data_IF_757630163471
#
_entry.id   IF_757630163471
#
_cell.length_a   1.000
_cell.length_b   1.000
_cell.length_c   1.000
_cell.angle_alpha   90.00
_cell.angle_beta   90.00
_cell.angle_gamma   90.00
#
_symmetry.space_group_name_H-M   'P 1'
#
loop_
_entity.id
_entity.type
_entity.pdbx_description
1 polymer ?
#
# COMPACT_ATOMS: atom_id res chain seq x y z
N UNK A 1 -8.54 15.16 -47.61
CA UNK A 1 -9.75 14.32 -47.49
C UNK A 1 -9.29 13.34 -45.98
N UNK A 2 -9.86 14.18 -44.94
CA UNK A 2 -10.63 13.89 -44.18
C UNK A 2 -11.19 12.14 -43.89
N UNK A 3 -10.67 11.81 -42.28
CA UNK A 3 -11.21 10.60 -41.92
C UNK A 3 -10.48 10.65 -40.14
N UNK A 4 -10.77 11.13 -39.10
CA UNK A 4 -10.30 11.09 -37.72
C UNK A 4 -9.76 9.78 -36.99
N UNK A 5 -8.51 9.34 -36.61
CA UNK A 5 -8.27 8.61 -35.81
C UNK A 5 -8.99 9.02 -34.36
N UNK A 6 -9.89 7.85 -34.22
CA UNK A 6 -10.63 8.32 -32.50
C UNK A 6 -9.08 7.88 -31.21
N UNK A 7 -8.81 8.84 -30.71
CA UNK A 7 -7.93 8.75 -29.36
C UNK A 7 -8.57 7.73 -28.27
N UNK A 8 -8.60 6.99 -28.01
CA UNK A 8 -8.53 5.72 -26.76
C UNK A 8 -8.46 6.32 -25.59
N UNK A 9 -9.75 7.36 -25.11
CA UNK A 9 -10.21 8.05 -23.90
C UNK A 9 -9.85 6.69 -22.39
N UNK A 10 -8.77 7.06 -21.72
CA UNK A 10 -8.71 6.67 -21.17
C UNK A 10 -10.19 6.73 -19.58
N UNK A 11 -10.70 5.82 -19.03
CA UNK A 11 -11.17 5.91 -17.99
C UNK A 11 -10.74 6.54 -17.41
N UNK A 12 -11.67 7.64 -17.20
CA UNK A 12 -11.20 8.63 -15.87
C UNK A 12 -13.11 8.20 -15.04
N UNK A 13 -12.72 7.27 -13.90
CA UNK A 13 -13.64 7.56 -12.65
C UNK A 13 -14.33 9.01 -12.59
N UNK A 14 -15.02 9.69 -12.71
CA UNK A 14 -15.11 11.07 -12.05
C UNK A 14 -16.22 10.58 -11.08
N UNK A 15 -16.80 10.69 -10.13
CA UNK A 15 -18.11 10.97 -9.24
C UNK A 15 -17.64 12.28 -8.95
N UNK A 16 -18.93 13.03 -9.47
CA UNK A 16 -19.26 14.43 -8.77
C UNK A 16 -20.42 14.27 -7.40
N UNK A 17 -19.98 15.41 -7.09
CA UNK A 17 -20.57 15.22 -5.66
C UNK A 17 -21.56 16.50 -6.03
N UNK A 18 -23.11 16.39 -5.73
CA UNK A 18 -23.94 17.29 -5.03
C UNK A 18 -24.32 17.18 -4.20
N UNK A 19 -23.87 17.59 -3.17
CA UNK A 19 -24.50 17.59 -1.72
C UNK A 19 -25.61 18.34 -1.45
N UNK A 20 -26.70 17.14 -1.29
CA UNK A 20 -27.75 17.97 -0.64
C UNK A 20 -27.66 17.88 1.16
N UNK A 21 -27.25 18.53 1.51
CA UNK A 21 -27.08 19.66 3.10
C UNK A 21 -28.24 20.27 3.39
N UNK A 22 -29.56 19.36 4.31
CA UNK A 22 -30.34 20.02 4.60
C UNK A 22 -31.07 19.52 6.46
N UNK A 23 -29.92 19.35 7.72
CA UNK A 23 -30.58 19.33 8.48
C UNK A 23 -30.22 20.49 8.90
N UNK A 24 -31.03 20.90 9.55
CA UNK A 24 -31.52 22.40 10.59
C UNK A 24 -32.55 23.07 10.04
N UNK A 25 -33.59 23.20 10.92
CA UNK A 25 -35.20 23.52 10.96
C UNK A 25 -36.08 23.29 10.17
N UNK A 26 -36.60 22.53 11.69
CA UNK A 26 -38.07 22.00 10.86
C UNK A 26 -38.64 21.79 12.55
N UNK A 27 -37.87 22.60 13.64
CA UNK A 27 -38.80 22.71 14.84
C UNK A 27 -39.58 23.77 14.72
N UNK A 28 -40.95 23.77 14.32
CA UNK A 28 -42.15 24.82 14.82
C UNK A 28 -43.02 25.02 13.27
N UNK A 29 -44.50 24.70 13.61
CA UNK A 29 -45.28 24.13 12.71
C UNK A 29 -45.86 22.93 12.22
N UNK A 30 -45.85 22.55 12.93
CA UNK A 30 -47.09 20.96 12.96
C UNK A 30 -48.04 20.96 13.91
N UNK A 31 -49.06 22.06 13.94
CA UNK A 31 -50.36 21.64 15.03
C UNK A 31 -50.88 20.41 14.71
N UNK A 32 -51.55 19.76 16.23
CA UNK A 32 -51.77 18.75 16.66
C UNK A 32 -52.17 17.55 15.30
N UNK A 33 -50.94 16.23 15.48
CA UNK A 33 -51.47 15.09 15.42
C UNK A 33 -51.03 14.06 16.52
N UNK A 34 -52.29 13.32 16.42
CA UNK A 34 -52.41 12.08 17.24
C UNK A 34 -51.68 11.40 18.13
N UNK A 35 -51.32 11.18 18.99
CA UNK A 35 -50.82 9.94 19.74
C UNK A 35 -50.50 9.08 19.43
N UNK A 36 -49.85 8.62 18.42
CA UNK A 36 -49.58 7.16 17.68
C UNK A 36 -48.51 6.60 17.86
N UNK A 37 -48.65 5.51 19.09
CA UNK A 37 -47.46 4.56 19.73
C UNK A 37 -46.69 4.83 18.61
N UNK A 38 -45.39 5.62 18.61
CA UNK A 38 -44.05 5.26 18.23
C UNK A 38 -43.54 3.69 18.51
N UNK A 39 -43.87 2.85 17.47
CA UNK A 39 -43.29 0.92 17.94
C UNK A 39 -42.51 1.77 17.28
N UNK A 40 -41.14 1.21 18.59
CA UNK A 40 -39.75 0.66 18.91
C UNK A 40 -39.52 -0.36 18.31
N UNK A 41 -38.52 -0.39 17.15
CA UNK A 41 -37.91 -1.75 16.98
C UNK A 41 -37.51 -2.74 18.10
N UNK A 42 -37.38 -1.71 19.47
CA UNK A 42 -36.45 -2.59 20.08
C UNK A 42 -38.02 -3.49 21.58
N UNK A 43 -39.05 -2.75 20.92
CA UNK A 43 -40.22 -3.54 21.61
C UNK A 43 -40.64 -4.71 21.18
N UNK A 44 -40.24 -4.58 19.95
CA UNK A 44 -40.67 -6.44 19.22
C UNK A 44 -40.08 -7.79 20.28
N UNK A 45 -41.22 -8.80 19.38
CA UNK A 45 -40.84 -10.14 19.69
C UNK A 45 -39.14 -10.48 19.36
N UNK A 46 -38.33 -11.18 19.52
CA UNK A 46 -36.96 -11.92 19.46
C UNK A 46 -37.44 -12.65 18.30
N UNK A 47 -38.68 -13.86 18.15
CA UNK A 47 -38.78 -14.20 17.31
C UNK A 47 -39.03 -13.53 15.42
N UNK A 48 -39.88 -12.36 16.02
CA UNK A 48 -40.08 -11.44 14.86
C UNK A 48 -38.65 -10.80 14.22
N UNK A 49 -37.97 -9.98 15.27
CA UNK A 49 -36.62 -9.65 14.94
C UNK A 49 -35.60 -10.52 13.97
N UNK A 50 -35.50 -11.66 14.82
CA UNK A 50 -34.87 -12.91 14.06
C UNK A 50 -35.48 -13.40 12.65
N UNK A 51 -36.49 -12.98 11.78
CA UNK A 51 -37.50 -13.36 10.93
C UNK A 51 -36.86 -12.23 10.39
N UNK A 52 -36.94 -10.93 10.96
CA UNK A 52 -36.69 -9.50 10.04
C UNK A 52 -34.82 -9.72 9.55
N UNK A 53 -34.14 -10.11 10.83
CA UNK A 53 -32.63 -10.25 10.08
C UNK A 53 -32.53 -11.82 9.17
N UNK A 54 -32.94 -12.38 8.98
CA UNK A 54 -32.98 -13.28 8.66
C UNK A 54 -33.01 -12.80 6.65
N UNK A 55 -33.72 -11.63 6.49
CA UNK A 55 -33.35 -11.37 5.01
C UNK A 55 -32.23 -10.50 5.16
N UNK A 56 -31.19 -10.27 5.99
CA UNK A 56 -29.95 -9.42 5.76
C UNK A 56 -28.98 -10.45 4.95
N UNK A 57 -28.19 -9.38 4.20
CA UNK A 57 -26.84 -10.39 3.58
C UNK A 57 -25.83 -10.56 5.57
N UNK A 58 -24.67 -10.79 5.03
CA UNK A 58 -23.46 -10.91 6.11
C UNK A 58 -23.58 -9.82 6.28
N UNK A 59 -22.76 -8.79 5.88
CA UNK A 59 -22.96 -7.41 5.99
C UNK A 59 -23.52 -6.72 6.75
N UNK A 60 -24.62 -6.61 6.19
CA UNK A 60 -26.09 -5.96 6.65
C UNK A 60 -25.76 -6.79 8.23
N UNK A 61 -26.04 -8.10 8.33
CA UNK A 61 -26.23 -8.77 9.43
C UNK A 61 -24.85 -8.48 10.84
N UNK A 62 -23.88 -7.91 10.24
CA UNK A 62 -22.80 -7.73 11.39
C UNK A 62 -22.93 -6.19 11.47
N UNK A 63 -23.98 -5.47 10.61
CA UNK A 63 -23.50 -3.71 11.15
C UNK A 63 -25.07 -3.91 11.86
N UNK A 64 -25.92 -4.75 11.86
CA UNK A 64 -27.69 -4.81 12.66
C UNK A 64 -26.42 -5.39 14.41
N UNK A 65 -25.45 -6.21 14.79
CA UNK A 65 -25.06 -6.72 15.55
C UNK A 65 -24.17 -5.63 16.36
N UNK A 66 -23.47 -4.91 15.62
CA UNK A 66 -23.15 -3.15 16.10
C UNK A 66 -24.07 -2.36 16.98
N UNK A 67 -25.51 -1.96 16.47
CA UNK A 67 -26.43 -1.84 17.04
C UNK A 67 -26.42 -1.06 18.54
N UNK A 68 -27.09 -2.52 18.85
CA UNK A 68 -26.88 -2.38 20.50
C UNK A 68 -26.97 -4.18 20.82
N UNK A 69 -27.03 -4.51 22.43
CA UNK A 69 -26.79 -5.57 22.81
C UNK A 69 -27.40 -6.30 22.33
N UNK A 70 -28.91 -6.57 22.15
CA UNK A 70 -29.85 -6.97 22.01
C UNK A 70 -29.49 -7.74 20.51
N UNK A 71 -29.53 -6.53 19.37
CA UNK A 71 -29.29 -7.36 18.17
C UNK A 71 -27.91 -7.64 17.93
N UNK A 72 -26.97 -7.55 18.75
CA UNK A 72 -25.77 -8.61 18.70
C UNK A 72 -26.01 -9.99 19.06
N UNK A 73 -26.43 -10.41 20.19
CA UNK A 73 -27.17 -11.48 20.29
C UNK A 73 -28.08 -12.35 19.17
N UNK A 74 -28.92 -11.69 18.36
CA UNK A 74 -29.59 -12.10 17.83
C UNK A 74 -29.05 -12.09 16.37
N UNK A 75 -28.32 -11.40 16.12
CA UNK A 75 -27.10 -11.35 14.75
C UNK A 75 -26.24 -12.76 14.90
N UNK A 76 -26.10 -13.11 15.96
CA UNK A 76 -25.33 -14.26 15.92
C UNK A 76 -26.16 -15.82 15.84
N UNK A 77 -27.26 -15.89 15.65
CA UNK A 77 -28.07 -16.96 15.92
C UNK A 77 -27.35 -17.90 14.82
N UNK A 78 -27.44 -18.98 14.80
CA UNK A 78 -26.50 -19.93 14.28
C UNK A 78 -27.61 -20.46 13.22
N UNK A 79 -28.95 -20.08 13.10
CA UNK A 79 -29.67 -20.67 12.42
C UNK A 79 -29.19 -19.76 10.95
N UNK A 80 -29.54 -18.64 10.92
CA UNK A 80 -29.46 -17.41 10.20
C UNK A 80 -28.04 -17.60 9.68
N UNK A 81 -27.05 -17.71 10.08
CA UNK A 81 -26.11 -18.01 9.57
C UNK A 81 -25.16 -19.41 8.92
N UNK A 82 -25.34 -20.43 9.52
CA UNK A 82 -25.60 -21.75 8.67
C UNK A 82 -26.91 -21.50 7.30
N UNK A 83 -27.58 -20.77 7.32
CA UNK A 83 -28.55 -20.59 5.79
C UNK A 83 -27.37 -19.80 5.46
N UNK A 84 -26.84 -18.89 5.45
CA UNK A 84 -25.87 -18.28 4.59
C UNK A 84 -24.67 -18.84 4.68
N UNK A 85 -23.97 -19.74 5.16
CA UNK A 85 -22.96 -20.29 4.45
C UNK A 85 -23.32 -21.35 4.02
N UNK A 86 -24.48 -21.86 3.92
CA UNK A 86 -24.90 -23.60 3.05
C UNK A 86 -25.14 -22.75 1.69
N UNK A 87 -26.14 -21.15 1.03
CA UNK A 87 -25.79 -20.34 0.39
C UNK A 87 -24.58 -19.90 -0.44
N UNK A 88 -23.83 -19.69 0.44
CA UNK A 88 -22.62 -18.98 -0.19
C UNK A 88 -21.50 -20.60 -1.00
N UNK A 89 -21.88 -21.31 -0.11
CA UNK A 89 -21.00 -22.55 -0.04
C UNK A 89 -21.57 -23.87 -0.33
N UNK A 90 -22.29 -23.36 -1.05
CA UNK A 90 -23.25 -25.24 -1.57
C UNK A 90 -22.57 -25.61 -3.12
N UNK A 91 -22.27 -26.85 -2.54
CA UNK A 91 -21.55 -27.39 -3.63
C UNK A 91 -22.19 -27.55 -4.90
N UNK A 92 -21.40 -26.41 -5.76
CA UNK A 92 -22.30 -26.61 -6.91
C UNK A 92 -22.44 -28.01 -7.73
N UNK A 93 -23.53 -28.58 -8.17
CA UNK A 93 -23.43 -29.53 -8.95
C UNK A 93 -22.58 -29.43 -10.25
N UNK A 94 -21.13 -29.94 -9.79
CA UNK A 94 -20.33 -30.10 -10.81
C UNK A 94 -20.47 -31.67 -10.98
N UNK A 95 -21.05 -31.89 -11.95
CA UNK A 95 -20.52 -33.34 -12.61
C UNK A 95 -19.52 -34.05 -12.28
N UNK A 96 -18.78 -33.81 -11.59
CA UNK A 96 -17.25 -34.60 -11.01
C UNK A 96 -17.52 -34.85 -9.69
N UNK A 97 -17.02 -36.23 -9.60
CA UNK A 97 -17.18 -36.78 -8.26
C UNK A 97 -16.07 -36.02 -7.16
N UNK A 98 -17.09 -35.44 -5.84
CA UNK A 98 -16.75 -34.47 -5.33
C UNK A 98 -16.80 -35.67 -3.95
N UNK A 99 -15.40 -36.19 -3.36
CA UNK A 99 -15.92 -37.35 -2.11
C UNK A 99 -17.40 -36.80 -0.94
N UNK A 100 -17.90 -38.06 -0.96
CA UNK A 100 -18.98 -37.76 -0.57
C UNK A 100 -19.17 -37.80 0.87
N UNK A 101 -18.18 -37.53 1.65
CA UNK A 101 -17.58 -37.38 2.88
C UNK A 101 -17.56 -35.75 3.31
N UNK A 102 -18.10 -34.32 2.53
CA UNK A 102 -18.01 -33.20 2.72
C UNK A 102 -19.76 -33.09 2.36
N UNK A 103 -20.46 -33.84 1.79
CA UNK A 103 -21.66 -33.59 1.37
C UNK A 103 -22.53 -34.37 2.83
N UNK A 104 -22.30 -35.45 3.54
CA UNK A 104 -22.69 -35.93 4.87
C UNK A 104 -22.07 -34.89 5.83
N UNK A 105 -20.97 -34.60 6.06
CA UNK A 105 -20.38 -33.86 7.31
C UNK A 105 -21.01 -32.09 7.18
N UNK A 106 -21.84 -31.69 5.93
CA UNK A 106 -22.13 -30.93 5.99
C UNK A 106 -23.86 -31.08 6.20
N UNK A 107 -24.60 -31.83 5.83
CA UNK A 107 -25.97 -32.04 6.53
C UNK A 107 -26.18 -32.76 8.15
N UNK A 108 -25.09 -33.70 8.38
CA UNK A 108 -24.51 -33.97 10.06
C UNK A 108 -24.43 -32.35 10.75
N UNK A 109 -24.03 -31.74 10.34
CA UNK A 109 -23.67 -30.60 11.11
C UNK A 109 -25.11 -29.61 11.11
N UNK A 110 -25.64 -29.74 10.48
CA UNK A 110 -26.85 -28.98 10.21
C UNK A 110 -28.03 -29.46 11.51
N UNK A 111 -27.94 -31.00 11.59
CA UNK A 111 -28.73 -31.33 12.66
C UNK A 111 -28.24 -31.18 14.27
N UNK A 112 -26.96 -30.83 14.55
CA UNK A 112 -26.34 -30.30 15.91
C UNK A 112 -26.63 -28.95 15.87
N UNK A 113 -27.18 -28.00 15.15
CA UNK A 113 -27.02 -26.79 15.26
C UNK A 113 -27.35 -25.97 16.55
N UNK A 114 -28.35 -26.60 17.37
CA UNK A 114 -28.47 -26.41 18.79
C UNK A 114 -27.81 -26.84 19.87
N UNK A 115 -26.36 -27.72 20.00
CA UNK A 115 -25.28 -28.02 20.49
C UNK A 115 -23.91 -26.79 20.74
N UNK A 116 -24.42 -25.73 19.77
CA UNK A 116 -22.99 -24.90 18.97
C UNK A 116 -23.10 -23.86 20.02
N UNK A 117 -22.22 -23.26 20.50
CA UNK A 117 -21.96 -21.78 20.57
C UNK A 117 -22.84 -20.75 19.73
N UNK A 118 -23.32 -19.54 20.31
CA UNK A 118 -23.75 -18.59 20.03
C UNK A 118 -22.92 -18.09 18.75
N UNK A 119 -22.92 -17.82 17.23
CA UNK A 119 -22.32 -17.44 16.84
C UNK A 119 -21.02 -18.32 16.16
N UNK A 120 -21.12 -19.51 16.85
CA UNK A 120 -20.46 -20.39 15.74
C UNK A 120 -20.20 -20.36 14.25
N UNK A 121 -21.52 -20.29 13.70
CA UNK A 121 -21.38 -20.31 11.86
C UNK A 121 -21.17 -19.43 11.32
N UNK A 122 -21.20 -18.28 12.43
CA UNK A 122 -20.68 -16.60 11.75
C UNK A 122 -18.96 -16.91 11.98
N UNK A 123 -18.02 -17.61 12.88
CA UNK A 123 -16.90 -17.53 12.64
C UNK A 123 -16.20 -18.41 11.70
N UNK A 124 -17.46 -19.54 11.58
CA UNK A 124 -16.97 -20.74 10.13
C UNK A 124 -17.07 -20.10 9.01
N UNK A 125 -17.47 -19.22 8.75
CA UNK A 125 -18.15 -18.59 7.54
C UNK A 125 -16.96 -17.36 6.98
N UNK A 126 -16.79 -16.65 8.34
CA UNK A 126 -15.66 -15.78 8.20
C UNK A 126 -14.16 -16.39 7.72
N UNK A 127 -14.16 -17.69 8.83
CA UNK A 127 -13.11 -18.19 8.31
C UNK A 127 -13.08 -18.84 7.27
N UNK A 128 -13.87 -19.72 6.82
CA UNK A 128 -13.79 -20.02 5.52
C UNK A 128 -13.74 -19.03 4.46
N UNK A 129 -13.95 -17.71 4.44
CA UNK A 129 -13.98 -16.71 3.31
C UNK A 129 -12.76 -16.09 3.16
N UNK A 130 -11.97 -15.58 4.76
CA UNK A 130 -10.70 -15.56 4.87
C UNK A 130 -9.70 -16.57 4.09
N UNK A 131 -9.65 -17.82 4.43
CA UNK A 131 -8.69 -19.02 3.57
C UNK A 131 -9.63 -18.62 2.06
N UNK A 132 -10.43 -18.85 1.98
CA UNK A 132 -10.51 -18.78 -0.26
C UNK A 132 -10.01 -17.46 -0.82
N UNK A 133 -9.77 -16.75 0.06
CA UNK A 133 -9.24 -15.54 -0.13
C UNK A 133 -7.65 -15.78 -0.55
N UNK A 134 -7.16 -16.19 0.72
CA UNK A 134 -5.50 -16.65 0.81
C UNK A 134 -5.50 -17.35 -0.06
N UNK A 135 -6.05 -17.99 -0.35
CA UNK A 135 -6.11 -19.49 -1.40
C UNK A 135 -5.57 -18.74 -2.50
N UNK A 136 -6.81 -18.19 -3.09
CA UNK A 136 -6.91 -17.55 -4.11
C UNK A 136 -5.44 -16.51 -4.40
N UNK A 137 -5.27 -14.87 -4.00
CA UNK A 137 -3.92 -14.56 -3.61
C UNK A 137 -2.93 -15.72 -3.79
N UNK A 138 -2.47 -16.36 -2.57
CA UNK A 138 -1.27 -17.61 -3.38
C UNK A 138 -0.94 -17.90 -4.87
N UNK A 139 -2.36 -18.41 -5.28
CA UNK A 139 -2.55 -18.50 -6.52
C UNK A 139 -1.86 -17.76 -7.46
N UNK A 140 -2.25 -16.35 -7.68
CA UNK A 140 -2.08 -15.18 -8.23
C UNK A 140 -0.49 -14.79 -8.04
N UNK A 141 -0.28 -14.81 -6.76
CA UNK A 141 1.36 -14.22 -6.15
C UNK A 141 2.05 -15.00 -6.77
N UNK A 142 2.01 -16.56 -6.59
CA UNK A 142 3.15 -17.35 -7.39
C UNK A 142 4.02 -17.03 -8.38
N UNK A 143 3.36 -16.58 -9.34
CA UNK A 143 4.17 -16.09 -10.37
C UNK A 143 5.26 -14.75 -10.29
N UNK A 144 6.32 -15.25 -10.51
CA UNK A 144 7.08 -13.84 -10.15
C UNK A 144 8.11 -13.21 -11.32
N UNK A 145 8.36 -12.58 -11.44
CA UNK A 145 8.77 -11.96 -12.72
C UNK A 145 9.92 -12.39 -12.82
N UNK A 146 11.04 -12.30 -13.77
CA UNK A 146 12.22 -13.05 -13.51
C UNK A 146 13.39 -12.15 -13.16
N UNK A 147 13.16 -10.64 -13.27
CA UNK A 147 13.76 -9.55 -13.51
C UNK A 147 13.68 -8.84 -12.02
N UNK A 148 12.72 -8.89 -11.78
CA UNK A 148 12.54 -8.38 -10.49
C UNK A 148 12.14 -9.12 -9.55
N UNK A 149 12.04 -10.15 -9.45
CA UNK A 149 11.27 -11.11 -8.05
C UNK A 149 10.28 -10.77 -7.60
N UNK A 150 9.42 -9.71 -8.40
CA UNK A 150 8.16 -9.42 -7.87
C UNK A 150 7.04 -10.05 -8.81
N UNK A 151 5.43 -10.41 -7.65
CA UNK A 151 4.65 -10.29 -8.28
C UNK A 151 3.96 -10.04 -9.54
N UNK A 152 4.37 -10.82 -11.04
CA UNK A 152 3.56 -10.38 -11.76
C UNK A 152 2.29 -10.13 -12.02
N UNK A 153 1.43 -10.44 -11.27
CA UNK A 153 0.07 -10.06 -11.21
C UNK A 153 -0.57 -9.42 -10.08
N UNK A 154 0.15 -8.30 -9.31
CA UNK A 154 -0.36 -7.43 -8.64
C UNK A 154 -1.50 -6.87 -8.59
N UNK A 155 -1.65 -6.33 -10.00
CA UNK A 155 -2.49 -5.45 -10.34
C UNK A 155 -3.96 -6.95 -9.89
N UNK A 156 -4.20 -7.47 -10.09
CA UNK A 156 -5.01 -9.06 -10.07
C UNK A 156 -5.53 -9.22 -8.93
N UNK A 157 -4.13 -9.46 -8.08
CA UNK A 157 -4.24 -9.58 -6.58
C UNK A 157 -4.77 -8.56 -5.38
N UNK A 158 -4.51 -7.10 -6.12
CA UNK A 158 -5.16 -5.81 -5.55
C UNK A 158 -6.47 -6.06 -5.73
N UNK A 159 -6.69 -6.19 -7.05
CA UNK A 159 -8.49 -6.42 -7.29
C UNK A 159 -9.07 -7.72 -6.52
N UNK A 160 -8.89 -9.06 -6.22
CA UNK A 160 -9.20 -10.01 -5.84
C UNK A 160 -8.97 -9.83 -3.94
N UNK A 161 -8.41 -9.33 -3.89
CA UNK A 161 -8.48 -9.00 -2.12
C UNK A 161 -9.22 -7.18 -2.05
N UNK A 162 -9.76 -6.81 -3.10
CA UNK A 162 -10.42 -5.50 -2.73
C UNK A 162 -9.63 -4.59 -1.61
N UNK A 163 -7.75 -4.79 -1.76
CA UNK A 163 -7.00 -4.33 -0.15
C UNK A 163 -7.24 -2.50 -0.80
N UNK A 164 -7.63 -2.06 -0.27
CA UNK A 164 -7.12 -0.53 -0.26
C UNK A 164 -6.40 0.13 0.82
N UNK A 165 -6.09 1.39 0.80
CA UNK A 165 -5.67 1.96 1.66
C UNK A 165 -6.38 3.06 2.59
N UNK A 166 -6.22 3.40 3.82
CA UNK A 166 -5.95 4.39 4.69
C UNK A 166 -5.14 4.95 5.45
N UNK A 167 -5.23 5.97 5.90
CA UNK A 167 -4.55 6.84 6.93
C UNK A 167 -4.88 7.00 8.25
N UNK A 168 -4.78 6.87 9.67
CA UNK A 168 -5.85 7.29 10.60
C UNK A 168 -4.70 8.16 11.19
N UNK A 169 -4.77 9.37 11.50
CA UNK A 169 -4.66 10.64 11.91
C UNK A 169 -5.29 10.84 13.58
N UNK A 170 -4.08 10.76 14.36
CA UNK A 170 -4.34 10.39 15.52
C UNK A 170 -3.84 12.16 16.29
N UNK A 171 -5.09 12.87 16.92
CA UNK A 171 -4.89 13.60 17.86
C UNK A 171 -4.20 13.58 18.96
N UNK A 172 -3.75 14.79 19.69
CA UNK A 172 -3.00 14.54 20.96
C UNK A 172 -4.28 14.37 21.90
N UNK A 173 -5.28 14.44 22.32
CA UNK A 173 -6.80 14.26 22.64
C UNK A 173 -6.77 12.91 22.82
N UNK A 174 -6.41 12.26 21.82
CA UNK A 174 -7.12 10.61 21.60
C UNK A 174 -8.00 10.47 20.38
N UNK A 175 -8.41 11.66 19.70
CA UNK A 175 -9.32 11.57 18.74
C UNK A 175 -8.65 11.33 17.29
N UNK A 176 -9.41 10.06 16.85
CA UNK A 176 -9.04 9.46 15.73
C UNK A 176 -9.60 9.96 14.02
N UNK A 177 -9.00 10.22 13.21
CA UNK A 177 -9.57 10.36 11.94
C UNK A 177 -9.28 9.88 10.46
N UNK A 178 -10.12 9.03 10.18
CA UNK A 178 -9.97 8.22 9.23
C UNK A 178 -10.11 8.35 7.74
N UNK A 179 -8.98 8.50 7.23
CA UNK A 179 -9.28 8.87 6.15
C UNK A 179 -8.79 8.01 4.69
N UNK A 180 -9.62 7.90 3.85
CA UNK A 180 -9.52 6.80 2.59
C UNK A 180 -8.61 7.59 1.26
N UNK A 181 -7.74 6.77 0.88
CA UNK A 181 -7.21 7.31 -0.46
C UNK A 181 -7.93 7.95 -1.17
N UNK A 182 -7.91 8.82 -2.12
CA UNK A 182 -8.71 9.25 -3.31
C UNK A 182 -7.65 9.15 -4.70
N UNK A 183 -6.58 9.00 -5.03
CA UNK A 183 -6.22 8.46 -6.00
C UNK A 183 -4.92 7.44 -5.42
N UNK A 184 -4.93 6.48 -6.38
CA UNK A 184 -3.68 5.55 -6.67
C UNK A 184 -3.25 5.66 -8.26
N UNK A 185 -1.98 5.42 -7.69
CA UNK A 185 -1.01 5.21 -9.26
C UNK A 185 -0.04 3.76 -9.34
N UNK A 186 -0.07 3.29 -9.70
CA UNK A 186 0.49 1.57 -10.42
C UNK A 186 1.48 1.19 -10.93
N UNK A 187 2.53 1.43 -10.49
CA UNK A 187 3.86 1.38 -11.39
C UNK A 187 4.60 -0.30 -11.62
N UNK A 188 6.15 0.04 -11.96
CA UNK A 188 6.00 -1.39 -11.73
C UNK A 188 6.30 -2.47 -11.00
N UNK A 189 6.78 -1.77 -10.10
CA UNK A 189 7.42 -2.18 -9.07
C UNK A 189 7.26 -1.75 -7.76
N UNK A 190 6.22 -0.51 -7.44
CA UNK A 190 5.18 -0.08 -6.55
C UNK A 190 4.47 0.57 -6.76
N UNK A 191 3.28 1.13 -5.53
CA UNK A 191 2.05 1.47 -5.75
C UNK A 191 2.24 2.87 -5.23
N UNK A 192 1.63 3.71 -5.81
CA UNK A 192 1.46 5.66 -4.77
C UNK A 192 0.08 5.74 -4.21
N UNK A 193 -0.40 5.66 -2.94
CA UNK A 193 -1.58 6.15 -2.76
C UNK A 193 -1.80 7.64 -2.22
N UNK A 194 -2.48 8.28 -2.69
CA UNK A 194 -2.75 9.44 -2.67
C UNK A 194 -3.57 9.93 -1.47
N UNK A 195 -3.59 10.84 -0.74
CA UNK A 195 -4.78 11.46 -0.01
C UNK A 195 -4.48 13.17 0.14
N UNK A 196 -5.68 13.64 -0.78
CA UNK A 196 -5.63 15.11 -0.45
C UNK A 196 -7.40 15.68 -0.04
N UNK A 197 -7.55 16.75 -0.08
CA UNK A 197 -9.39 16.62 0.68
C UNK A 197 -9.47 18.30 0.71
N UNK A 198 -10.55 18.79 1.79
CA UNK A 198 -11.17 19.83 2.68
C UNK A 198 -11.23 19.54 4.15
N UNK A 199 -10.94 18.28 4.34
CA UNK A 199 -11.21 17.98 5.81
C UNK A 199 -10.28 17.24 6.43
N UNK A 200 -9.27 17.85 6.37
CA UNK A 200 -8.26 17.55 6.53
C UNK A 200 -7.98 18.29 8.24
N UNK A 201 -8.01 17.58 9.87
CA UNK A 201 -7.44 17.97 10.74
C UNK A 201 -6.17 19.23 10.80
N UNK A 202 -6.48 19.91 11.51
CA UNK A 202 -5.37 21.29 11.69
C UNK A 202 -4.00 19.92 12.02
N UNK A 203 -2.68 20.31 11.87
CA UNK A 203 -1.71 19.71 11.99
C UNK A 203 -1.53 19.53 13.23
N UNK A 204 -1.20 21.06 13.97
CA UNK A 204 -0.93 21.28 15.70
C UNK A 204 -1.80 20.41 16.86
N UNK A 205 -2.88 19.80 16.26
CA UNK A 205 -3.36 18.75 16.75
C UNK A 205 -3.17 17.60 16.72
N UNK A 206 -2.46 17.23 15.83
CA UNK A 206 -2.21 15.95 15.57
C UNK A 206 -1.11 15.42 16.28
N UNK A 207 -1.03 14.15 16.34
CA UNK A 207 0.09 13.30 17.28
C UNK A 207 1.08 12.52 16.35
N UNK A 208 0.12 11.24 15.21
CA UNK A 208 0.59 10.20 15.02
C UNK A 208 -0.08 10.15 13.70
N UNK A 209 0.50 9.48 12.84
CA UNK A 209 -0.61 9.26 11.50
C UNK A 209 -0.15 7.54 11.45
N UNK A 210 -1.29 6.51 10.81
CA UNK A 210 -0.83 5.57 11.02
C UNK A 210 -1.18 5.37 9.90
N UNK A 211 -0.35 4.60 8.78
CA UNK A 211 -0.95 4.12 7.53
C UNK A 211 -1.21 2.30 7.72
N UNK A 212 -2.41 2.31 6.81
CA UNK A 212 -3.00 0.46 6.99
C UNK A 212 -3.79 0.60 6.10
N UNK A 213 -3.64 -1.20 5.32
CA UNK A 213 -3.74 -1.96 4.51
C UNK A 213 -5.37 -2.11 5.25
N UNK A 214 -6.12 -1.76 4.08
CA UNK A 214 -7.58 -2.61 4.43
C UNK A 214 -8.60 -3.35 3.45
N UNK A 215 -9.00 -4.38 3.61
CA UNK A 215 -9.57 -5.47 3.07
C UNK A 215 -10.81 -5.60 3.69
N UNK A 216 -11.81 -5.32 2.76
CA UNK A 216 -13.14 -5.53 3.30
C UNK A 216 -13.52 -7.77 4.20
N UNK A 217 -14.13 -7.57 5.12
CA UNK A 217 -14.06 -9.02 5.27
C UNK A 217 -15.04 -9.86 4.58
N UNK A 218 -16.05 -9.60 3.37
CA UNK A 218 -16.14 -10.18 2.76
C UNK A 218 -15.99 -9.62 1.55
N UNK A 219 -15.81 -10.62 0.40
CA UNK A 219 -15.74 -10.46 -1.03
C UNK A 219 -16.94 -10.93 -1.32
N UNK A 220 -18.06 -10.29 -1.66
CA UNK A 220 -18.79 -10.64 -2.64
C UNK A 220 -18.34 -10.21 -3.80
N UNK A 221 -18.29 -11.88 -5.16
CA UNK A 221 -17.86 -12.09 -5.96
C UNK A 221 -18.49 -10.65 -7.17
N UNK A 222 -19.98 -10.68 -6.68
CA UNK A 222 -20.71 -9.38 -7.57
C UNK A 222 -20.80 -8.00 -7.38
N UNK A 223 -20.50 -7.50 -6.43
CA UNK A 223 -20.68 -6.09 -5.77
C UNK A 223 -19.20 -5.65 -5.40
N UNK A 224 -19.09 -4.05 -5.68
CA UNK A 224 -18.43 -3.39 -5.09
C UNK A 224 -18.42 -3.37 -3.89
N UNK A 225 -16.98 -3.28 -3.21
CA UNK A 225 -17.38 -2.76 -1.75
C UNK A 225 -18.33 -2.06 -0.75
N UNK A 226 -18.85 -2.61 -0.31
CA UNK A 226 -19.70 -0.92 0.22
C UNK A 226 -19.22 -0.02 0.81
N UNK A 227 -19.35 0.99 0.96
CA UNK A 227 -18.73 2.25 1.25
C UNK A 227 -19.18 1.94 2.98
N UNK A 228 -18.06 2.26 3.81
CA UNK A 228 -18.50 1.40 4.82
C UNK A 228 -18.86 0.54 5.74
N UNK A 229 -18.68 -0.43 4.42
CA UNK A 229 -18.71 -1.93 5.41
C UNK A 229 -18.17 -2.49 6.32
N UNK A 230 -17.34 -3.76 6.93
CA UNK A 230 -17.00 -4.38 7.57
C UNK A 230 -15.70 -4.68 7.21
N UNK A 231 -14.35 -3.97 7.53
CA UNK A 231 -13.45 -4.04 6.86
C UNK A 231 -12.03 -4.57 8.06
N UNK A 232 -10.70 -4.88 7.97
CA UNK A 232 -9.80 -5.46 8.07
C UNK A 232 -8.65 -4.41 8.40
N UNK A 233 -8.51 -3.92 9.33
CA UNK A 233 -7.19 -3.15 9.05
C UNK A 233 -5.99 -3.94 9.99
N UNK A 234 -5.16 -3.58 9.03
CA UNK A 234 -3.44 -3.89 9.14
C UNK A 234 -2.64 -2.56 8.83
N UNK A 235 -1.73 -2.83 10.01
CA UNK A 235 -1.26 -1.35 9.99
C UNK A 235 0.49 -1.80 9.22
N UNK A 236 0.60 -0.84 8.45
CA UNK A 236 1.55 -1.08 7.40
C UNK A 236 3.24 -0.51 8.46
N UNK A 237 2.41 0.80 9.13
CA UNK A 237 3.66 1.81 9.45
C UNK A 237 3.00 3.11 9.97
N UNK A 238 3.64 3.53 11.13
CA UNK A 238 3.50 4.36 12.00
C UNK A 238 4.31 5.67 11.81
N UNK A 239 4.16 7.28 11.85
CA UNK A 239 4.84 7.98 11.37
C UNK A 239 4.45 9.01 12.82
N UNK A 240 5.56 9.96 13.32
CA UNK A 240 5.67 10.32 14.05
C UNK A 240 5.23 12.37 13.22
N UNK A 241 4.01 12.91 13.68
CA UNK A 241 4.34 14.08 13.09
C UNK A 241 4.78 15.32 13.57
N UNK A 242 5.43 14.83 14.67
CA UNK A 242 5.83 16.61 15.53
C UNK A 242 7.72 16.96 14.69
N UNK A 243 8.03 15.85 13.72
CA UNK A 243 9.31 15.71 13.17
C UNK A 243 9.28 16.51 11.70
N UNK A 244 8.45 17.55 11.75
CA UNK A 244 8.75 18.34 10.69
C UNK A 244 9.67 19.47 11.09
N UNK A 245 10.81 19.24 10.50
CA UNK A 245 11.87 20.73 10.75
C UNK A 245 12.59 20.57 9.25
N UNK A 246 13.25 21.54 9.27
CA UNK A 246 13.49 22.08 8.33
C UNK A 246 14.44 21.24 7.02
N UNK A 247 15.43 20.66 8.23
CA UNK A 247 16.14 19.18 7.73
C UNK A 247 15.35 18.11 7.44
N UNK A 248 14.19 17.77 7.15
CA UNK A 248 12.97 16.93 6.65
C UNK A 248 12.60 17.31 5.28
N UNK A 249 12.97 18.21 5.15
CA UNK A 249 12.22 18.96 3.88
C UNK A 249 13.31 18.38 2.79
N UNK A 250 12.04 17.91 1.76
CA UNK A 250 12.73 17.04 0.36
C UNK A 250 12.83 18.34 -0.97
N UNK A 251 11.67 18.76 -0.80
CA UNK A 251 11.88 20.13 -1.52
C UNK A 251 10.54 21.12 -1.45
N UNK A 252 10.44 21.96 -2.49
CA UNK A 252 8.85 23.01 -2.67
C UNK A 252 8.72 23.57 -3.87
N UNK A 253 7.52 24.14 -4.17
CA UNK A 253 7.22 24.60 -4.97
C UNK A 253 7.15 26.38 -4.84
N UNK A 254 5.90 26.59 -5.92
CA UNK A 254 5.33 28.26 -5.60
C UNK A 254 4.38 27.90 -4.03
N UNK A 255 4.03 26.84 -4.01
CA UNK A 255 2.54 27.10 -2.86
C UNK A 255 2.59 25.93 -1.75
N UNK A 256 3.61 24.81 -2.36
CA UNK A 256 3.44 23.83 -1.09
C UNK A 256 5.27 23.52 -0.75
N UNK A 257 5.53 23.23 0.49
CA UNK A 257 6.69 22.36 0.65
C UNK A 257 6.33 20.70 1.20
N UNK A 258 7.16 20.05 0.63
CA UNK A 258 6.97 18.39 1.17
C UNK A 258 7.93 18.10 1.59
N UNK A 259 7.73 17.46 2.96
CA UNK A 259 8.41 16.30 3.85
C UNK A 259 8.67 15.01 3.40
N UNK A 260 9.93 13.97 3.43
CA UNK A 260 9.88 12.90 3.70
C UNK A 260 9.92 12.07 5.28
N UNK A 261 8.73 11.62 5.39
CA UNK A 261 8.54 10.38 6.17
C UNK A 261 9.24 9.20 5.86
N UNK A 262 9.85 8.65 7.14
CA UNK A 262 10.42 7.03 6.88
C UNK A 262 9.51 6.04 7.62
N UNK A 263 9.07 5.24 6.97
CA UNK A 263 9.31 4.58 5.13
C UNK A 263 8.19 5.12 4.43
N UNK A 264 9.14 5.68 3.20
CA UNK A 264 8.28 6.22 2.10
C UNK A 264 7.18 6.93 1.89
N UNK A 265 6.67 7.89 3.00
CA UNK A 265 5.84 8.78 3.23
C UNK A 265 5.91 10.23 3.03
N UNK A 266 5.44 11.00 2.05
CA UNK A 266 5.55 12.08 1.36
C UNK A 266 4.40 13.02 2.18
N UNK A 267 4.46 14.15 2.99
CA UNK A 267 3.68 14.97 3.43
C UNK A 267 4.01 16.26 2.39
N UNK A 268 3.05 17.00 2.20
CA UNK A 268 2.95 18.37 1.38
C UNK A 268 1.93 18.88 2.15
N UNK A 269 2.74 20.48 2.68
CA UNK A 269 2.37 21.25 3.59
C UNK A 269 1.91 22.55 2.69
N UNK A 270 0.99 23.19 2.98
CA UNK A 270 0.88 24.58 2.18
C UNK A 270 1.36 25.47 3.13
N UNK A 271 2.20 26.58 2.38
CA UNK A 271 3.12 27.40 2.44
C UNK A 271 2.91 28.66 3.35
N UNK A 272 2.06 28.62 3.46
CA UNK A 272 0.69 30.08 4.07
C UNK A 272 0.53 29.35 5.23
N UNK A 273 -0.34 29.04 5.25
CA UNK A 273 -1.40 28.06 6.51
C UNK A 273 -0.16 27.20 7.05
N UNK A 274 0.83 26.66 6.58
CA UNK A 274 1.66 25.38 7.00
C UNK A 274 0.57 24.40 7.36
N UNK A 275 -0.64 24.31 6.83
CA UNK A 275 -1.41 22.88 7.24
C UNK A 275 -1.27 21.69 5.81
N UNK A 276 -1.63 20.79 6.48
CA UNK A 276 -1.92 19.33 5.29
C UNK A 276 -2.22 19.80 3.96
N UNK A 277 -1.62 19.99 2.76
CA UNK A 277 -2.31 19.93 1.58
C UNK A 277 -2.19 18.64 0.92
N UNK A 278 -1.61 17.60 1.14
CA UNK A 278 -1.76 16.22 0.42
C UNK A 278 -0.66 15.27 1.39
N UNK A 279 -1.14 13.62 1.55
CA UNK A 279 0.07 12.71 1.78
C UNK A 279 -0.52 11.90 0.75
N UNK A 280 1.22 11.23 0.13
CA UNK A 280 1.17 10.25 -0.48
C UNK A 280 1.97 9.06 0.00
N UNK A 281 1.55 7.83 -0.13
CA UNK A 281 2.38 6.94 0.73
C UNK A 281 2.62 6.19 -0.61
N UNK A 282 4.21 6.10 -0.73
CA UNK A 282 4.96 4.98 -1.83
C UNK A 282 5.57 3.65 -1.19
N UNK A 283 4.54 2.48 -1.74
CA UNK A 283 4.85 1.46 -1.15
C UNK A 283 5.02 0.17 -2.45
N UNK A 284 6.48 -0.41 -2.22
CA UNK A 284 6.66 -1.09 -2.71
C UNK A 284 5.84 -2.86 -2.81
N UNK A 285 6.36 -3.34 -4.23
CA UNK A 285 5.24 -4.21 -3.77
C UNK A 285 6.07 -5.85 -3.35
N UNK A 286 6.82 -5.50 -2.92
CA UNK A 286 7.47 -6.78 -2.13
C UNK A 286 6.76 -6.86 -0.60
N UNK A 287 6.40 -8.55 -0.42
CA UNK A 287 5.55 -8.44 0.68
C UNK A 287 4.23 -7.70 0.51
N UNK A 288 3.76 -6.68 -0.25
CA UNK A 288 3.26 -5.49 0.27
C UNK A 288 1.52 -6.11 0.24
N UNK A 289 1.03 -7.29 -0.11
CA UNK A 289 -0.25 -7.73 0.28
C UNK A 289 -0.20 -8.14 1.95
N UNK A 290 0.70 -9.10 1.82
CA UNK A 290 0.98 -9.72 3.11
C UNK A 290 1.17 -8.48 4.05
N UNK A 291 1.59 -7.50 3.98
CA UNK A 291 2.03 -6.44 4.76
C UNK A 291 0.40 -5.73 4.91
N UNK A 292 -0.36 -5.60 4.09
CA UNK A 292 -1.69 -4.68 3.98
C UNK A 292 -2.40 -6.02 4.38
N UNK A 293 -2.32 -7.02 4.34
CA UNK A 293 -3.98 -8.03 5.26
C UNK A 293 -3.54 -9.23 6.40
N UNK A 294 -2.20 -9.27 6.74
CA UNK A 294 -1.39 -10.61 7.62
C UNK A 294 -1.52 -9.54 9.31
N UNK A 295 -1.29 -8.52 8.85
CA UNK A 295 -1.33 -7.46 10.32
C UNK A 295 -2.18 -7.33 10.96
N UNK A 296 -2.20 -7.01 12.30
CA UNK A 296 -3.06 -6.65 13.45
C UNK A 296 -3.64 -4.51 12.56
N UNK A 297 -4.30 -4.51 13.69
CA UNK A 297 -4.73 -3.06 13.60
C UNK A 297 -3.44 -1.94 14.05
N UNK A 298 -3.13 -2.50 15.72
CA UNK A 298 -1.85 -2.11 16.00
C UNK A 298 -0.60 -2.67 16.29
N UNK A 299 -0.20 -3.67 15.19
CA UNK A 299 1.07 -4.15 15.08
C UNK A 299 1.36 -4.46 13.89
N UNK A 300 2.16 -3.82 13.25
CA UNK A 300 2.27 -4.66 11.80
C UNK A 300 2.69 -5.67 11.53
N UNK A 301 2.82 -6.18 10.17
CA UNK A 301 2.82 -7.79 10.12
C UNK A 301 4.45 -7.98 10.04
N UNK A 302 5.70 -9.06 10.52
CA UNK A 302 6.39 -8.82 10.45
C UNK A 302 6.60 -10.31 9.67
N UNK A 303 7.60 -10.27 8.93
CA UNK A 303 7.82 -11.69 7.87
C UNK A 303 8.85 -12.55 8.74
N UNK A 304 8.70 -13.80 8.43
CA UNK A 304 9.07 -14.71 8.85
C UNK A 304 10.86 -14.29 8.54
N UNK A 305 11.01 -14.96 9.79
CA UNK A 305 13.13 -14.55 9.38
C UNK A 305 13.45 -14.81 8.31
N UNK A 306 14.34 -15.08 7.82
CA UNK A 306 15.16 -15.69 6.49
C UNK A 306 16.15 -16.28 7.31
N UNK A 307 16.15 -17.85 7.05
CA UNK A 307 17.19 -18.81 7.15
C UNK A 307 17.76 -18.94 5.84
N UNK A 308 19.37 -18.85 6.63
CA UNK A 308 20.19 -18.64 5.48
C UNK A 308 20.68 -20.22 5.56
N UNK A 309 20.61 -20.03 4.25
CA UNK A 309 20.84 -21.86 3.59
C UNK A 309 22.33 -22.10 3.76
N UNK A 310 23.03 -22.93 4.51
CA UNK A 310 24.45 -24.11 5.07
C UNK A 310 24.61 -23.87 3.41
N UNK A 311 26.14 -23.12 3.12
CA UNK A 311 26.89 -23.40 1.82
C UNK A 311 28.50 -22.48 2.54
N UNK A 312 29.58 -23.44 2.55
CA UNK A 312 30.59 -23.39 2.38
C UNK A 312 31.80 -22.35 1.53
N UNK A 313 30.58 -21.60 0.49
CA UNK A 313 31.28 -20.68 -0.35
C UNK A 313 31.98 -19.61 0.61
N UNK A 314 33.31 -19.17 0.97
CA UNK A 314 33.87 -17.92 1.45
C UNK A 314 33.59 -16.91 0.88
N UNK A 315 33.44 -16.75 -0.49
CA UNK A 315 32.82 -15.12 -0.31
C UNK A 315 31.18 -15.19 -0.88
N UNK A 316 30.36 -16.10 -0.36
CA UNK A 316 28.92 -15.64 -0.57
C UNK A 316 28.48 -14.47 -0.02
N UNK A 317 27.13 -14.40 -0.87
CA UNK A 317 26.77 -12.93 -0.67
C UNK A 317 27.72 -11.32 -1.24
N UNK A 318 28.54 -12.07 -1.66
CA UNK A 318 29.40 -10.95 -2.66
C UNK A 318 28.93 -10.84 -4.03
N UNK A 319 28.45 -12.00 -5.04
CA UNK A 319 28.76 -11.72 -5.91
C UNK A 319 27.12 -11.79 -6.56
N UNK A 320 26.70 -11.95 -7.66
CA UNK A 320 25.64 -12.37 -8.74
C UNK A 320 24.57 -11.92 -7.97
N UNK A 321 24.56 -10.06 -7.54
CA UNK A 321 23.06 -9.51 -7.63
C UNK A 321 22.67 -8.99 -8.90
N UNK A 322 21.36 -8.97 -8.49
CA UNK A 322 20.52 -8.44 -9.90
C UNK A 322 19.71 -7.39 -9.35
N UNK A 323 20.36 -6.18 -9.79
CA UNK A 323 19.49 -4.98 -9.33
C UNK A 323 18.32 -4.25 -10.48
N UNK A 324 17.05 -4.13 -10.07
CA UNK A 324 16.26 -3.15 -10.35
C UNK A 324 15.77 -1.64 -9.90
N UNK A 325 15.86 -0.81 -10.98
CA UNK A 325 15.77 0.62 -10.51
C UNK A 325 14.78 1.50 -10.87
N UNK A 326 14.10 1.92 -10.56
CA UNK A 326 12.67 2.54 -11.15
C UNK A 326 12.85 3.99 -10.53
N UNK A 327 12.68 5.15 -11.26
CA UNK A 327 12.73 6.74 -11.01
C UNK A 327 11.56 7.06 -11.55
N UNK A 328 10.72 7.77 -10.58
CA UNK A 328 9.19 8.06 -11.52
C UNK A 328 8.32 8.92 -10.43
N UNK A 329 7.48 9.22 -11.33
CA UNK A 329 6.49 10.55 -10.40
C UNK A 329 5.26 10.28 -11.14
N UNK A 330 4.44 9.80 -10.74
CA UNK A 330 2.62 10.01 -11.23
C UNK A 330 2.61 8.81 -12.37
N UNK A 331 2.92 7.73 -12.36
CA UNK A 331 2.91 6.98 -13.11
C UNK A 331 3.89 6.97 -14.66
N UNK A 332 4.44 8.21 -14.42
CA UNK A 332 6.13 8.07 -15.34
C UNK A 332 7.20 7.74 -14.70
N UNK A 333 7.75 7.04 -15.09
CA UNK A 333 9.35 6.61 -14.97
C UNK A 333 10.63 7.68 -16.27
N UNK A 334 10.95 8.35 -15.29
CA UNK A 334 12.19 8.61 -15.98
C UNK A 334 13.12 7.79 -15.66
N UNK A 335 13.57 7.22 -15.04
CA UNK A 335 14.40 6.35 -14.97
C UNK A 335 13.74 4.85 -14.75
N UNK A 336 14.18 3.70 -15.87
CA UNK A 336 13.67 2.49 -15.61
C UNK A 336 15.05 1.39 -16.00
N UNK A 337 15.90 1.26 -14.74
CA UNK A 337 17.36 0.19 -15.41
C UNK A 337 17.06 -1.15 -14.57
N UNK A 338 17.71 -2.13 -15.44
CA UNK A 338 17.92 -3.66 -14.98
C UNK A 338 19.18 -3.88 -14.89
N UNK A 339 20.13 -4.15 -14.12
CA UNK A 339 21.30 -4.69 -13.82
C UNK A 339 21.69 -5.74 -13.49
N UNK A 340 22.21 -6.48 -13.90
CA UNK A 340 22.88 -7.74 -13.42
C UNK A 340 24.00 -8.22 -13.03
N UNK A 341 24.52 -9.34 -12.55
CA UNK A 341 26.09 -10.10 -12.43
C UNK A 341 26.54 -8.95 -11.39
N UNK A 342 26.09 -8.32 -10.61
CA UNK A 342 26.77 -7.41 -9.61
C UNK A 342 27.37 -8.11 -8.41
N UNK A 343 28.63 -7.52 -8.22
CA UNK A 343 29.89 -8.39 -7.80
C UNK A 343 30.68 -7.41 -6.99
N UNK A 344 31.04 -7.90 -5.76
CA UNK A 344 32.30 -7.12 -5.21
C UNK A 344 33.11 -8.02 -4.47
N UNK A 345 34.25 -7.55 -4.68
CA UNK A 345 35.88 -8.56 -3.63
C UNK A 345 35.33 -7.74 -2.05
N UNK A 346 35.65 -9.10 -1.46
CA UNK A 346 36.42 -8.70 -0.04
C UNK A 346 37.04 -7.49 0.17
N UNK A 347 37.67 -7.10 -0.36
CA UNK A 347 38.84 -5.76 -0.02
C UNK A 347 37.71 -4.93 -0.54
N UNK A 348 36.72 -4.30 -1.10
CA UNK A 348 35.85 -3.21 -1.09
C UNK A 348 34.91 -3.17 -0.18
N UNK A 349 35.49 -4.07 1.28
CA UNK A 349 34.08 -3.74 2.17
C UNK A 349 34.89 -2.42 3.15
N UNK A 350 34.51 -1.71 3.56
CA UNK A 350 34.89 -0.07 3.84
C UNK A 350 33.67 0.54 5.05
N UNK A 351 34.24 0.84 6.34
CA UNK A 351 32.96 1.46 7.25
C UNK A 351 31.79 0.58 7.50
N UNK A 352 32.33 -0.85 7.70
CA UNK A 352 30.82 -1.38 7.55
C UNK A 352 30.04 -1.53 6.48
N UNK A 353 30.06 -1.39 5.54
CA UNK A 353 29.26 -1.15 4.25
C UNK A 353 30.07 -2.29 3.00
N UNK A 354 29.06 -2.80 2.38
CA UNK A 354 29.67 -3.65 1.25
C UNK A 354 29.38 -2.36 -0.21
N UNK A 355 30.31 -2.35 -1.13
CA UNK A 355 30.29 -1.56 -1.82
C UNK A 355 29.88 -2.17 -3.34
N UNK A 356 28.60 -2.23 -3.78
CA UNK A 356 28.48 -2.93 -5.27
C UNK A 356 28.09 -1.49 -6.05
N UNK A 357 29.46 -1.08 -7.15
CA UNK A 357 29.24 -0.55 -8.20
C UNK A 357 28.55 -0.59 -9.41
N UNK A 358 27.40 -0.28 -9.49
CA UNK A 358 26.34 -0.33 -10.93
C UNK A 358 26.44 -0.03 -12.25
N UNK A 359 26.76 1.78 -12.48
CA UNK A 359 27.39 2.28 -13.51
C UNK A 359 28.62 2.39 -12.58
N UNK A 360 29.60 2.98 -13.50
CA UNK A 360 30.95 3.49 -13.00
C UNK A 360 30.85 4.98 -13.99
N UNK A 361 31.51 5.95 -12.68
CA UNK A 361 32.07 7.25 -13.70
C UNK A 361 33.16 6.83 -14.38
N UNK A 362 33.97 5.77 -14.52
CA UNK A 362 35.28 5.60 -15.25
C UNK A 362 34.78 5.22 -16.78
N UNK A 363 33.22 4.12 -16.68
CA UNK A 363 33.32 3.49 -18.10
C UNK A 363 32.14 4.60 -18.93
N UNK A 364 32.08 5.26 -19.87
CA UNK A 364 31.14 5.70 -20.16
C UNK A 364 30.38 5.38 -20.83
N UNK A 365 30.29 4.11 -21.29
CA UNK A 365 29.55 2.85 -21.80
C UNK A 365 28.36 2.86 -21.14
N UNK A 366 28.72 2.91 -19.76
CA UNK A 366 27.23 1.87 -18.94
C UNK A 366 26.89 3.64 -18.60
N UNK A 367 26.92 4.82 -18.88
CA UNK A 367 26.27 5.88 -18.97
C UNK A 367 24.78 6.03 -19.48
N UNK A 368 23.58 7.05 -18.51
CA UNK A 368 22.63 6.38 -19.18
C UNK A 368 21.80 8.01 -19.24
N UNK A 369 21.01 7.77 -20.18
CA UNK A 369 20.23 9.01 -20.13
C UNK A 369 18.94 9.09 -19.31
N UNK A 370 18.56 10.06 -18.20
CA UNK A 370 17.11 10.53 -18.07
C UNK A 370 16.29 10.57 -18.74
N UNK A 371 14.93 10.05 -19.05
CA UNK A 371 14.07 10.43 -19.78
C UNK A 371 13.01 11.35 -19.51
N UNK A 372 13.05 12.17 -20.02
CA UNK A 372 11.89 13.92 -19.24
C UNK A 372 12.66 14.30 -18.43
N UNK A 373 11.56 15.28 -17.81
CA UNK A 373 11.82 16.21 -17.03
C UNK A 373 11.39 15.55 -15.14
N UNK A 374 12.66 15.75 -14.77
CA UNK A 374 12.61 14.59 -13.27
C UNK A 374 11.98 16.03 -11.94
N UNK A 375 11.02 15.50 -11.69
CA UNK A 375 9.80 16.21 -11.18
C UNK A 375 8.48 15.34 -10.25
N UNK A 376 8.23 15.47 -9.17
CA UNK A 376 7.50 14.97 -8.44
C UNK A 376 5.84 15.99 -8.24
N UNK A 377 5.11 15.60 -9.25
CA UNK A 377 3.96 15.76 -9.48
C UNK A 377 2.94 15.52 -8.21
N UNK A 378 1.88 16.62 -7.62
CA UNK A 378 1.55 16.76 -6.40
C UNK A 378 -0.55 16.92 -7.05
N UNK A 379 -1.08 16.62 -6.63
CA UNK A 379 -2.64 17.70 -6.88
C UNK A 379 -3.40 17.68 -5.86
N UNK A 380 -4.43 18.35 -5.80
CA UNK A 380 -5.38 18.69 -4.83
C UNK A 380 -6.61 18.23 -5.10
N UNK A 381 -7.66 18.81 -4.86
CA UNK A 381 -8.91 18.76 -5.49
C UNK A 381 -9.07 20.20 -6.55
N UNK A 382 -8.54 21.71 -5.82
CA UNK A 382 -8.53 22.70 -6.68
C UNK A 382 -6.78 23.26 -6.90
N UNK A 383 -6.02 22.61 -7.07
CA UNK A 383 -4.31 22.83 -7.05
C UNK A 383 -3.81 21.67 -7.61
N UNK A 384 -2.89 21.69 -8.53
CA UNK A 384 -1.77 21.00 -8.75
C UNK A 384 -0.71 21.88 -9.29
N UNK A 385 0.41 20.66 -8.92
CA UNK A 385 1.62 21.14 -9.08
C UNK A 385 2.81 20.38 -9.67
N UNK A 386 4.13 20.51 -9.50
CA UNK A 386 5.43 19.80 -9.82
C UNK A 386 6.66 20.61 -9.22
N UNK A 387 7.26 19.59 -8.39
CA UNK A 387 8.27 19.93 -7.77
C UNK A 387 9.08 19.51 -7.98
N UNK A 388 9.71 20.71 -9.11
CA UNK A 388 11.05 19.88 -9.76
C UNK A 388 12.27 19.53 -9.04
N UNK A 389 13.43 18.35 -9.48
CA UNK A 389 13.96 17.56 -8.39
C UNK A 389 13.80 16.86 -7.79
N UNK A 390 12.75 16.80 -7.64
CA UNK A 390 12.21 15.47 -6.71
C UNK A 390 11.96 14.31 -7.63
N UNK A 391 11.92 13.17 -7.54
CA UNK A 391 10.73 12.20 -7.96
C UNK A 391 10.63 10.74 -6.78
N UNK A 392 10.19 10.29 -7.09
CA UNK A 392 10.08 8.32 -6.26
C UNK A 392 10.83 7.59 -6.88
N UNK A 393 12.12 6.99 -6.03
CA UNK A 393 12.89 6.13 -6.23
C UNK A 393 12.68 4.23 -5.66
N UNK A 394 12.13 3.82 -6.72
CA UNK A 394 12.08 2.46 -6.40
C UNK A 394 13.19 1.73 -6.67
N UNK A 395 13.44 0.43 -5.54
CA UNK A 395 14.58 -0.39 -5.77
C UNK A 395 14.21 -1.74 -5.26
N UNK A 396 14.81 -2.59 -6.23
CA UNK A 396 14.58 -4.10 -5.37
C UNK A 396 15.80 -4.91 -6.21
N UNK A 397 16.51 -4.89 -4.94
CA UNK A 397 17.99 -6.06 -5.14
C UNK A 397 17.86 -7.26 -5.05
N UNK A 398 17.97 -8.36 -5.81
CA UNK A 398 17.73 -9.85 -5.58
C UNK A 398 18.96 -10.51 -5.49
N UNK A 399 19.11 -11.26 -4.59
CA UNK A 399 20.19 -12.15 -4.59
C UNK A 399 20.06 -13.25 -5.54
N UNK A 400 21.38 -13.83 -5.33
CA UNK A 400 21.90 -15.14 -6.64
C UNK A 400 20.81 -16.28 -6.92
N UNK A 401 19.80 -16.31 -5.74
CA UNK A 401 18.96 -17.49 -6.14
C UNK A 401 17.76 -16.80 -6.12
N UNK A 402 17.44 -15.22 -6.53
CA UNK A 402 16.35 -14.31 -7.06
C UNK A 402 15.56 -14.18 -5.99
N UNK A 403 16.04 -14.14 -4.75
CA UNK A 403 14.95 -13.60 -3.61
C UNK A 403 15.20 -12.32 -3.36
N UNK A 404 14.24 -11.43 -3.19
CA UNK A 404 14.23 -9.64 -2.94
C UNK A 404 15.07 -9.91 -1.23
N UNK A 405 16.55 -9.06 -1.59
CA UNK A 405 17.57 -8.97 -0.67
C UNK A 405 17.51 -7.51 0.01
N UNK A 406 16.89 -6.51 -1.12
CA UNK A 406 16.90 -5.55 -0.40
C UNK A 406 15.90 -4.39 -1.35
N UNK A 407 14.84 -4.07 -0.68
CA UNK A 407 13.80 -3.59 -1.45
C UNK A 407 13.04 -1.88 -0.48
N UNK A 408 12.91 -1.18 -1.30
CA UNK A 408 12.03 -0.13 -1.00
C UNK A 408 11.56 1.33 -1.66
N UNK A 409 10.54 1.60 -1.36
CA UNK A 409 9.67 2.96 -2.48
C UNK A 409 10.00 4.24 -1.35
N UNK A 410 10.85 5.06 -1.75
CA UNK A 410 11.12 6.34 -1.25
C UNK A 410 11.38 7.77 -2.02
N UNK A 411 10.40 8.57 -1.89
CA UNK A 411 10.80 10.27 -2.44
C UNK A 411 12.64 10.53 -2.28
N UNK A 412 12.63 10.76 -3.19
CA UNK A 412 14.65 11.48 -3.36
C UNK A 412 14.56 12.34 -3.98
N UNK A 413 15.56 13.22 -3.92
CA UNK A 413 15.84 14.47 -4.15
C UNK A 413 17.30 14.83 -4.93
N UNK A 414 17.29 15.22 -5.70
CA UNK A 414 18.61 15.52 -6.61
C UNK A 414 19.03 16.92 -6.37
N UNK A 415 20.39 17.27 -5.77
CA UNK A 415 20.87 18.51 -5.30
C UNK A 415 22.21 18.53 -6.24
N UNK A 416 22.58 20.10 -6.32
CA UNK A 416 23.40 20.24 -6.70
C UNK A 416 24.82 19.82 -5.76
N UNK A 417 25.59 19.33 -6.77
CA UNK A 417 26.78 18.65 -6.09
C UNK A 417 27.77 19.76 -6.20
N UNK A 418 28.62 19.98 -5.24
CA UNK A 418 29.81 20.74 -5.78
C UNK A 418 30.50 20.12 -6.14
N UNK A 419 31.43 19.82 -7.88
CA UNK A 419 32.15 19.14 -8.51
C UNK A 419 33.46 18.81 -8.11
N UNK A 420 34.23 17.86 -8.11
CA UNK A 420 35.14 17.42 -7.11
C UNK A 420 36.75 18.48 -8.34
N UNK A 421 37.41 18.81 -7.48
CA UNK A 421 38.67 20.16 -7.90
C UNK A 421 38.99 19.25 -9.36
N UNK A 422 39.35 18.24 -8.89
CA UNK A 422 40.41 17.63 -10.47
C UNK A 422 39.31 17.05 -11.23
N UNK A 423 37.95 16.98 -11.63
CA UNK A 423 37.74 16.55 -12.39
C UNK A 423 37.52 16.59 -14.02
N UNK A 424 37.59 16.31 -14.90
CA UNK A 424 38.13 17.00 -16.01
C UNK A 424 36.63 18.21 -16.51
N UNK A 425 37.30 19.02 -16.92
CA UNK A 425 36.17 20.43 -17.12
C UNK A 425 35.69 20.89 -18.10
N UNK A 426 35.00 19.54 -18.43
CA UNK A 426 33.67 18.91 -19.24
C UNK A 426 32.55 18.48 -19.22
N UNK A 427 32.71 18.32 -17.84
CA UNK A 427 31.50 17.77 -17.31
C UNK A 427 30.48 18.88 -16.71
N UNK A 428 29.45 19.41 -16.99
CA UNK A 428 28.53 20.12 -16.65
C UNK A 428 27.80 19.73 -15.56
N UNK A 429 26.80 20.83 -14.72
CA UNK A 429 26.73 21.05 -13.53
C UNK A 429 26.23 19.63 -13.32
N UNK A 430 26.97 19.21 -11.68
CA UNK A 430 26.98 17.70 -11.36
C UNK A 430 25.87 17.56 -10.11
N UNK A 431 24.97 16.88 -10.19
CA UNK A 431 23.79 16.67 -9.12
C UNK A 431 24.05 15.44 -8.28
N UNK A 432 23.51 14.80 -7.24
CA UNK A 432 23.75 13.65 -6.54
C UNK A 432 22.45 13.06 -6.02
N UNK A 433 21.63 12.10 -5.72
CA UNK A 433 20.72 11.24 -5.31
C UNK A 433 21.49 10.95 -4.72
N UNK A 434 21.01 10.98 -3.01
CA UNK A 434 21.04 9.84 -1.61
C UNK A 434 19.96 9.37 -1.38
N UNK A 435 20.19 8.22 -1.00
CA UNK A 435 18.64 7.60 -0.21
C UNK A 435 19.78 6.76 1.13
N UNK A 436 19.06 6.14 2.11
CA UNK A 436 19.77 5.64 3.09
C UNK A 436 18.81 5.41 3.94
N UNK A 437 18.95 4.00 4.30
CA UNK A 437 17.95 3.28 5.40
C UNK A 437 18.49 2.37 6.50
N UNK A 438 18.27 0.94 7.12
CA UNK A 438 18.16 0.49 8.38
C UNK A 438 19.42 -0.59 7.25
N UNK A 439 19.17 -1.21 5.97
CA UNK A 439 19.49 -1.85 5.05
C UNK A 439 21.08 -1.51 4.56
N UNK A 440 21.03 -0.47 3.87
CA UNK A 440 22.04 -0.03 3.27
C UNK A 440 21.70 1.61 2.39
N UNK A 441 22.60 2.08 1.73
CA UNK A 441 22.93 3.36 1.08
C UNK A 441 22.70 3.24 -0.08
N UNK A 442 21.90 3.78 -1.25
CA UNK A 442 22.07 4.15 -2.77
C UNK A 442 22.67 5.64 -2.53
N UNK A 443 23.76 5.72 -3.72
CA UNK A 443 24.26 7.05 -3.99
C UNK A 443 24.32 6.82 -5.71
N UNK A 444 23.83 8.37 -6.38
CA UNK A 444 23.70 8.20 -7.76
C UNK A 444 23.92 9.64 -8.41
N UNK A 445 24.96 10.04 -8.56
CA UNK A 445 25.52 11.03 -9.58
C UNK A 445 24.84 11.22 -11.13
N UNK A 446 24.75 12.18 -11.35
CA UNK A 446 24.08 12.93 -12.54
C UNK A 446 25.13 14.07 -13.09
N UNK A 447 25.08 14.41 -14.18
CA UNK A 447 25.13 15.47 -15.00
C UNK A 447 24.45 15.82 -16.10
N UNK A 448 24.22 17.12 -16.07
CA UNK A 448 23.30 17.76 -17.00
C UNK A 448 24.62 18.32 -18.22
N UNK A 449 23.61 17.71 -19.18
CA UNK A 449 24.30 17.93 -20.65
C UNK A 449 23.55 18.96 -21.18
N UNK A 450 24.16 20.31 -21.05
CA UNK A 450 23.49 21.57 -22.03
C UNK A 450 23.25 21.07 -23.68
N UNK A 451 24.25 20.35 -23.95
CA UNK A 451 23.77 20.02 -25.82
C UNK A 451 22.65 19.45 -25.78
N UNK A 452 22.42 18.27 -25.04
CA UNK A 452 20.92 17.33 -25.61
C UNK A 452 20.06 17.90 -24.17
N UNK A 453 20.24 18.86 -23.34
CA UNK A 453 19.09 19.13 -22.71
C UNK A 453 18.78 18.02 -21.56
N UNK A 454 19.49 16.85 -21.48
CA UNK A 454 19.01 15.81 -20.69
C UNK A 454 20.26 15.61 -19.76
N UNK A 455 19.82 14.86 -18.69
CA UNK A 455 20.65 14.19 -17.35
C UNK A 455 21.34 13.01 -17.69
N UNK A 456 22.26 12.88 -17.42
CA UNK A 456 23.04 11.43 -17.95
C UNK A 456 23.46 11.21 -16.44
N UNK A 457 23.24 9.73 -15.98
CA UNK A 457 23.86 9.22 -15.01
C UNK A 457 25.36 8.97 -15.19
N UNK A 458 26.05 9.31 -14.62
CA UNK A 458 27.70 8.87 -14.77
C UNK A 458 27.79 7.93 -13.75
N UNK A 459 27.12 7.85 -12.46
CA UNK A 459 27.57 6.85 -11.42
C UNK A 459 26.86 6.47 -10.69
N UNK A 460 26.46 5.14 -10.29
CA UNK A 460 25.41 4.49 -9.60
C UNK A 460 26.08 3.75 -8.50
N UNK A 461 25.87 3.26 -7.38
CA UNK A 461 26.55 2.41 -6.66
C UNK A 461 25.54 2.39 -5.08
N UNK A 462 25.90 0.98 -4.50
CA UNK A 462 24.75 1.28 -3.65
C UNK A 462 26.02 0.87 -2.65
N UNK A 463 25.43 0.72 -0.92
CA UNK A 463 26.32 0.88 0.15
C UNK A 463 25.18 -0.34 0.72
N UNK A 464 26.19 -1.71 0.85
CA UNK A 464 25.14 -2.76 1.88
C UNK A 464 25.92 -2.62 2.84
N UNK A 465 24.91 -2.98 4.05
CA UNK A 465 25.57 -3.42 5.65
C UNK A 465 26.11 -4.31 5.71
N UNK A 466 27.31 -4.67 5.88
CA UNK A 466 27.56 -5.75 6.16
C UNK A 466 27.10 -6.90 7.54
N UNK A 467 26.89 -5.85 8.64
CA UNK A 467 25.36 -7.20 8.98
C UNK A 467 24.30 -7.19 8.67
N UNK A 468 23.72 -6.94 8.00
CA UNK A 468 22.78 -7.55 6.88
C UNK A 468 23.33 -8.61 6.13
N UNK A 469 24.46 -8.37 5.45
CA UNK A 469 25.18 -9.73 4.30
C UNK A 469 25.17 -11.18 5.33
N UNK A 470 25.70 -10.64 6.19
CA UNK A 470 26.27 -11.66 7.67
C UNK A 470 25.53 -12.40 8.27
N UNK A 471 23.82 -11.56 8.28
CA UNK A 471 22.73 -12.38 9.03
C UNK A 471 22.23 -13.32 7.52
N UNK A 472 22.06 -12.56 6.58
CA UNK A 472 21.83 -13.29 5.68
C UNK A 472 21.93 -14.35 4.77
N UNK A 473 23.22 -14.16 4.98
CA UNK A 473 24.09 -15.57 3.78
C UNK A 473 24.90 -16.70 5.13
N UNK A 474 24.58 -15.79 6.34
CA UNK A 474 25.41 -16.66 7.42
C UNK A 474 26.79 -16.54 7.65
N UNK A 475 27.32 -15.52 6.82
CA UNK A 475 28.80 -15.71 7.04
C UNK A 475 29.33 -14.10 7.80
N UNK A 476 30.76 -14.25 8.14
CA UNK A 476 31.37 -13.32 8.95
C UNK A 476 32.66 -12.53 8.23
N UNK A 477 32.13 -11.32 7.40
CA UNK A 477 32.85 -10.60 7.07
C UNK A 477 33.40 -9.23 7.64
#
# INVERSE_FOLDING_TARGET
MLGPKRSGRGVRLVAGCAALSHCGRLDELCGESCTGCTVSLDGLPSEILLKILSYLDAVALLCAGCVNRRFYHLANDNFIWIRIYSTAFSPKRSNWKVNSVEKTAVSMNSLSVGDKEAGYWKKEYITKQIASVKAALARVLKPLHPYTGLPVKTKEALRISGLGWVIILKENSGKEHILEHVDLSINDSSVTAVWYGKDWPRLVTLSTLDLCGVTPVFMNRSQTPIKNGPRWHSLIAKYNLSRFTESTVLGCDRLIRIFCLHPGLVVGLWKREEELAFVMANLHFHHLVERSTLGSAAIPYELPPHTPLLDDSPERGLSDYQLHVDMHSGGVSCLCGTFRNLSTSKGCIENEYMKLSVISFKNSTEHLPLIGKVGLSWKTNIFDGCIKSCSIMDLTLLEEYGKPFWCFSSPVCMRPSPGPSDGPTFLGETYRVDYADAEGRVHLELVWIEETGEYFIVSLALYLRVAKINHWFGTKY
#
